data_IF_084762994450
#
_entry.id   IF_084762994450
#
_cell.length_a   1.000
_cell.length_b   1.000
_cell.length_c   1.000
_cell.angle_alpha   90.00
_cell.angle_beta   90.00
_cell.angle_gamma   90.00
#
_symmetry.space_group_name_H-M   'P 1'
#
loop_
_entity.id
_entity.type
_entity.pdbx_description
1 polymer ?
#
# COMPACT_ATOMS: atom_id res chain seq x y z
N UNK A 1 12.16 3.29 24.90
CA UNK A 1 11.81 3.85 23.44
C UNK A 1 10.11 3.22 23.04
N UNK A 2 9.37 4.33 23.17
CA UNK A 2 7.75 3.81 22.63
C UNK A 2 8.36 3.95 21.04
N UNK A 3 7.69 2.74 20.33
CA UNK A 3 7.91 2.75 18.64
C UNK A 3 6.77 3.75 18.67
N UNK A 4 7.36 4.81 17.41
CA UNK A 4 6.62 5.76 17.01
C UNK A 4 5.71 5.52 16.43
N UNK A 5 4.47 5.57 17.56
CA UNK A 5 3.07 5.53 16.95
C UNK A 5 2.53 7.14 15.82
N UNK A 6 2.21 6.76 14.93
CA UNK A 6 2.30 7.43 13.28
C UNK A 6 3.02 7.39 12.01
N UNK A 7 3.51 6.16 11.90
CA UNK A 7 4.27 5.83 10.56
C UNK A 7 2.82 5.69 9.69
N UNK A 8 2.67 5.88 8.86
CA UNK A 8 1.68 5.09 7.30
C UNK A 8 2.02 4.28 7.11
N UNK A 9 1.31 3.45 6.86
CA UNK A 9 1.64 2.10 6.32
C UNK A 9 2.26 2.41 4.47
N UNK A 10 2.57 0.79 4.82
CA UNK A 10 4.07 0.32 3.47
C UNK A 10 3.13 -0.75 2.61
N UNK A 11 3.62 -0.80 1.14
CA UNK A 11 3.05 -2.19 0.21
C UNK A 11 3.39 -3.20 0.79
N UNK A 12 3.46 -4.29 1.09
CA UNK A 12 4.12 -5.68 1.17
C UNK A 12 3.38 -6.48 -0.53
N UNK A 13 3.85 -6.85 -1.14
CA UNK A 13 3.85 -7.74 -2.23
C UNK A 13 3.93 -9.38 -1.90
N UNK A 14 2.86 -10.29 -2.31
CA UNK A 14 2.76 -11.18 -2.50
C UNK A 14 2.88 -12.01 -3.71
N UNK A 15 3.81 -12.96 -4.01
CA UNK A 15 3.52 -13.79 -5.34
C UNK A 15 2.97 -15.17 -4.95
N UNK A 16 1.67 -15.82 -5.57
CA UNK A 16 1.31 -16.68 -5.87
C UNK A 16 0.56 -17.36 -6.82
N UNK A 17 1.08 -18.67 -7.36
CA UNK A 17 0.78 -19.30 -8.74
C UNK A 17 1.02 -18.16 -9.78
N UNK A 18 2.23 -17.29 -9.92
CA UNK A 18 2.47 -16.33 -11.18
C UNK A 18 1.78 -15.01 -11.00
N UNK A 19 0.38 -15.05 -9.65
CA UNK A 19 -0.19 -13.52 -9.35
C UNK A 19 0.73 -12.87 -8.59
N UNK A 20 0.49 -11.78 -8.47
CA UNK A 20 1.14 -10.34 -7.37
C UNK A 20 0.11 -9.97 -7.18
N UNK A 21 -0.03 -10.45 -5.63
CA UNK A 21 -1.25 -9.56 -5.03
C UNK A 21 -0.77 -8.52 -3.68
N UNK A 22 -1.60 -7.29 -3.97
CA UNK A 22 -1.10 -5.93 -3.13
C UNK A 22 -1.62 -5.60 -1.78
N UNK A 23 -0.84 -5.67 -0.37
CA UNK A 23 -1.37 -5.09 1.11
C UNK A 23 -0.68 -3.94 1.27
N UNK A 24 -1.31 -3.17 1.85
CA UNK A 24 -1.10 -2.20 2.95
C UNK A 24 -0.64 -2.89 4.33
N UNK A 25 0.35 -2.13 5.06
CA UNK A 25 0.50 -2.98 6.19
C UNK A 25 1.49 -1.71 6.96
N UNK A 26 1.06 -1.77 8.41
CA UNK A 26 1.74 -0.75 9.42
C UNK A 26 2.54 -1.94 10.42
N UNK A 27 4.13 -1.34 10.27
CA UNK A 27 4.96 -1.72 11.30
C UNK A 27 4.55 -1.40 12.72
N UNK A 28 4.68 -2.14 13.57
CA UNK A 28 3.94 -2.53 14.98
C UNK A 28 5.35 -3.11 16.14
N UNK A 29 5.78 -2.09 16.94
CA UNK A 29 6.81 -3.05 17.64
C UNK A 29 6.53 -3.51 19.36
N UNK A 30 6.10 -4.65 19.44
CA UNK A 30 5.81 -5.42 20.53
C UNK A 30 6.96 -6.19 21.12
N UNK A 31 7.16 -5.71 22.76
CA UNK A 31 8.31 -6.71 23.36
C UNK A 31 9.63 -6.65 22.37
N UNK A 32 10.04 -5.51 21.59
CA UNK A 32 11.26 -5.33 20.67
C UNK A 32 10.69 -5.94 19.53
N UNK A 33 10.05 -6.58 19.05
CA UNK A 33 9.80 -7.52 18.08
C UNK A 33 8.96 -6.28 16.88
N UNK A 34 9.45 -6.54 15.89
CA UNK A 34 8.59 -6.10 14.79
C UNK A 34 7.37 -6.57 14.18
N UNK A 35 6.25 -6.06 14.18
CA UNK A 35 4.96 -7.08 13.52
C UNK A 35 4.85 -6.03 12.43
N UNK A 36 4.41 -6.81 10.95
CA UNK A 36 3.79 -6.39 10.24
C UNK A 36 2.38 -6.69 10.50
N UNK A 37 1.10 -5.68 10.86
CA UNK A 37 -0.25 -5.98 10.46
C UNK A 37 -0.77 -5.46 9.18
N UNK A 38 -1.22 -6.34 8.60
CA UNK A 38 -2.36 -5.82 7.12
C UNK A 38 -3.84 -5.16 7.69
N UNK A 39 -3.05 -4.20 6.87
CA UNK A 39 -4.34 -2.88 7.00
C UNK A 39 -5.53 -2.95 6.02
N UNK A 40 -5.34 -3.50 5.20
CA UNK A 40 -6.01 -3.53 4.22
C UNK A 40 -5.27 -4.53 2.70
N UNK A 41 -5.98 -5.02 2.20
CA UNK A 41 -6.26 -5.96 1.05
C UNK A 41 -6.56 -5.36 -0.32
N UNK A 42 -5.79 -4.86 -1.35
CA UNK A 42 -6.22 -4.40 -2.49
C UNK A 42 -5.92 -5.98 -3.87
N UNK A 43 -6.36 -7.14 -3.54
CA UNK A 43 -6.15 -7.93 -4.33
C UNK A 43 -5.19 -8.09 -5.60
N UNK A 44 -4.63 -8.32 -6.45
CA UNK A 44 -4.28 -8.94 -7.65
C UNK A 44 -3.89 -7.30 -7.79
N UNK A 45 -2.45 -7.25 -8.23
CA UNK A 45 -1.84 -6.00 -8.53
C UNK A 45 -2.87 -5.09 -10.09
N UNK A 46 -3.45 -6.12 -10.98
CA UNK A 46 -3.83 -5.51 -11.88
C UNK A 46 -5.36 -4.90 -11.25
N UNK A 47 -5.90 -5.62 -10.45
CA UNK A 47 -7.43 -5.53 -10.13
C UNK A 47 -7.21 -3.73 -8.93
N UNK A 48 -5.46 -4.17 -8.67
CA UNK A 48 -5.52 -3.31 -7.35
C UNK A 48 -5.25 -1.79 -7.94
N UNK A 49 -4.37 -1.42 -9.41
CA UNK A 49 -4.42 -0.53 -10.08
C UNK A 49 -6.11 0.11 -10.48
N UNK A 50 -6.40 -1.01 -11.23
CA UNK A 50 -7.99 -0.76 -11.72
C UNK A 50 -8.71 0.39 -11.12
N UNK A 51 -9.01 -0.50 -9.68
CA UNK A 51 -9.25 -0.14 -8.37
C UNK A 51 -8.75 1.50 -8.31
N UNK A 52 -7.57 1.41 -7.91
CA UNK A 52 -7.08 2.72 -7.79
C UNK A 52 -7.24 3.88 -8.70
N UNK A 53 -7.07 4.01 -10.05
CA UNK A 53 -7.78 4.64 -11.00
C UNK A 53 -9.18 5.25 -10.83
N UNK A 54 -9.96 3.98 -10.62
CA UNK A 54 -11.19 4.65 -10.21
C UNK A 54 -11.53 5.29 -9.04
N UNK A 55 -11.00 4.98 -7.83
CA UNK A 55 -10.74 5.93 -6.72
C UNK A 55 -10.63 7.52 -6.72
N UNK A 56 -9.37 6.95 -8.24
CA UNK A 56 -8.72 8.55 -8.18
C UNK A 56 -9.42 9.19 -9.29
N UNK A 57 -10.31 8.97 -10.25
CA UNK A 57 -11.08 9.53 -11.16
C UNK A 57 -12.48 10.08 -10.19
N UNK A 58 -13.56 9.21 -9.08
CA UNK A 58 -13.70 9.77 -8.13
C UNK A 58 -13.55 9.37 -6.63
N UNK A 59 -13.05 10.18 -5.96
CA UNK A 59 -12.64 10.03 -4.86
C UNK A 59 -13.76 9.57 -3.51
N UNK A 60 -14.56 9.66 -3.64
CA UNK A 60 -16.00 9.12 -3.18
C UNK A 60 -16.06 7.85 -2.76
N UNK A 61 -15.69 7.24 -3.90
CA UNK A 61 -15.59 5.62 -3.76
C UNK A 61 -14.07 5.00 -3.42
N UNK A 62 -13.40 6.02 -2.69
CA UNK A 62 -12.09 5.56 -1.62
C UNK A 62 -12.93 4.54 -0.55
N UNK A 63 -12.09 3.31 -0.34
CA UNK A 63 -12.04 2.92 1.12
C UNK A 63 -11.76 3.55 2.21
N UNK A 64 -13.68 4.25 2.81
CA UNK A 64 -13.76 4.22 4.09
C UNK A 64 -12.69 4.25 5.67
N UNK A 65 -12.56 2.88 5.42
CA UNK A 65 -11.19 2.51 6.54
C UNK A 65 -9.91 3.06 6.34
N UNK A 66 -9.89 3.35 4.59
CA UNK A 66 -8.42 4.04 4.60
C UNK A 66 -8.00 5.59 4.80
N UNK A 67 -9.69 5.99 4.73
CA UNK A 67 -9.94 7.46 4.99
C UNK A 67 -9.49 7.67 6.82
N UNK A 68 -10.57 6.46 7.41
CA UNK A 68 -10.54 6.51 8.91
C UNK A 68 -9.52 6.59 9.45
N UNK A 69 -8.32 5.95 8.44
CA UNK A 69 -7.26 5.94 8.83
C UNK A 69 -5.81 6.74 8.64
N UNK A 70 -6.61 8.07 7.98
CA UNK A 70 -5.98 9.17 7.54
C UNK A 70 -5.23 9.34 6.19
N UNK A 71 -5.33 7.96 5.14
CA UNK A 71 -5.15 8.26 4.28
C UNK A 71 -6.19 9.15 3.36
N UNK A 72 -5.16 9.90 2.19
CA UNK A 72 -6.06 10.93 1.43
C UNK A 72 -5.57 10.66 0.32
N UNK A 73 -6.31 11.63 -0.87
CA UNK A 73 -6.09 11.45 -2.49
C UNK A 73 -4.21 11.74 -2.56
N UNK A 74 -3.57 11.84 -2.15
CA UNK A 74 -2.18 12.29 -2.33
C UNK A 74 -1.72 10.89 -2.08
N UNK A 75 -1.58 10.48 -1.04
CA UNK A 75 -1.81 9.22 -0.88
C UNK A 75 -1.96 8.14 -2.06
N UNK A 76 -3.21 8.22 -2.30
CA UNK A 76 -3.73 6.86 -3.77
C UNK A 76 -2.51 7.53 -4.80
N UNK A 77 -2.45 8.96 -5.14
CA UNK A 77 -1.74 9.24 -6.28
C UNK A 77 -0.37 8.55 -6.30
N UNK A 78 0.22 9.06 -5.02
CA UNK A 78 1.33 8.27 -4.59
C UNK A 78 1.62 6.51 -4.93
N UNK A 79 0.62 5.59 -4.39
CA UNK A 79 0.29 4.31 -4.64
C UNK A 79 0.59 4.33 -6.01
N UNK A 80 -0.61 4.42 -6.81
CA UNK A 80 -0.80 4.50 -8.27
C UNK A 80 0.76 4.69 -8.94
N UNK A 81 1.64 5.95 -8.64
CA UNK A 81 2.87 5.86 -9.66
C UNK A 81 3.60 4.81 -8.30
N UNK A 82 3.57 4.37 -7.23
CA UNK A 82 4.39 3.07 -7.05
C UNK A 82 4.06 2.17 -7.75
N UNK A 83 3.06 1.69 -8.03
CA UNK A 83 2.28 0.35 -8.41
C UNK A 83 2.84 0.34 -10.28
N UNK A 84 2.35 1.69 -10.78
CA UNK A 84 3.39 1.80 -12.05
C UNK A 84 4.87 1.32 -12.57
N UNK A 85 5.10 2.18 -11.87
CA UNK A 85 6.85 2.02 -11.58
C UNK A 85 7.40 0.87 -10.97
N UNK A 86 6.95 0.20 -10.32
CA UNK A 86 7.67 -0.65 -9.60
C UNK A 86 8.92 -0.03 -8.40
N UNK A 87 8.83 1.28 -8.38
CA UNK A 87 9.48 2.34 -7.19
C UNK A 87 8.81 3.10 -6.10
N UNK A 88 9.28 2.76 -5.33
CA UNK A 88 8.75 3.67 -4.15
C UNK A 88 8.88 5.12 -4.11
N UNK A 89 8.25 6.42 -3.56
CA UNK A 89 9.34 7.45 -3.68
C UNK A 89 10.30 7.97 -3.32
N UNK A 90 10.94 7.18 -2.53
CA UNK A 90 12.07 7.29 -2.36
C UNK A 90 13.17 6.22 -3.18
N UNK A 91 12.63 6.37 -4.75
CA UNK A 91 13.70 5.37 -5.58
C UNK A 91 13.78 4.35 -4.93
N UNK A 92 13.69 3.07 -4.31
CA UNK A 92 13.29 1.94 -3.96
C UNK A 92 12.65 1.41 -4.90
N UNK A 93 13.54 0.28 -6.25
CA UNK A 93 13.03 -0.62 -6.36
C UNK A 93 12.24 -1.77 -5.47
N UNK A 94 10.79 -1.93 -6.17
CA UNK A 94 10.19 -3.13 -5.46
C UNK A 94 10.06 -4.48 -6.47
N UNK A 95 9.57 -5.45 -6.12
CA UNK A 95 9.69 -6.40 -6.26
C UNK A 95 8.94 -6.59 -8.03
N UNK A 96 8.19 -5.81 -8.15
CA UNK A 96 7.11 -5.38 -9.63
C UNK A 96 7.42 -4.61 -10.04
N UNK A 97 8.89 -4.16 -10.28
CA UNK A 97 9.79 -3.23 -11.28
C UNK A 97 9.89 -3.96 -12.30
N UNK A 98 9.16 -3.89 -13.42
CA UNK A 98 9.76 -4.09 -14.46
C UNK A 98 11.45 -3.58 -14.98
N UNK A 99 11.73 -4.81 -15.04
CA UNK A 99 13.29 -4.82 -15.89
C UNK A 99 13.15 -4.38 -17.06
#
# INVERSE_FOLDING_TARGET
MKGKEGTKGFFVFSKKHGRTYVYLVRATYKNQKKKNIPLFSFGRLEDALNNMYNWRDNFDLFPILLSELGYSWEDLHEWILTLETGYSKYGRKLCIAND
#
